data_IF_557354705366
#
_entry.id   IF_557354705366
#
_cell.length_a   1.000
_cell.length_b   1.000
_cell.length_c   1.000
_cell.angle_alpha   90.00
_cell.angle_beta   90.00
_cell.angle_gamma   90.00
#
_symmetry.space_group_name_H-M   'P 1'
#
loop_
_entity.id
_entity.type
_entity.pdbx_description
1 polymer ?
#
# COMPACT_ATOMS: atom_id res chain seq x y z
N UNK A 1 -21.46 6.27 -9.81
CA UNK A 1 -20.52 5.00 -10.07
C UNK A 1 -20.28 4.48 -8.91
N UNK A 2 -20.46 3.19 -8.52
CA UNK A 2 -20.48 2.24 -7.34
C UNK A 2 -18.68 2.16 -7.41
N UNK A 3 -18.27 2.23 -6.10
CA UNK A 3 -17.06 2.15 -5.53
C UNK A 3 -16.94 0.42 -5.25
N UNK A 4 -16.52 -0.65 -6.08
CA UNK A 4 -15.82 -2.12 -5.88
C UNK A 4 -14.69 -1.98 -5.07
N UNK A 5 -15.12 -2.59 -3.44
CA UNK A 5 -14.16 -2.98 -2.73
C UNK A 5 -13.90 -4.09 -2.85
N UNK A 6 -12.36 -4.49 -3.26
CA UNK A 6 -11.71 -5.85 -3.49
C UNK A 6 -10.86 -6.31 -2.74
N UNK A 7 -10.20 -7.67 -2.55
CA UNK A 7 -9.23 -8.41 -1.97
C UNK A 7 -7.69 -8.44 -2.54
N UNK A 8 -6.50 -8.20 -1.88
CA UNK A 8 -5.05 -8.37 -2.52
C UNK A 8 -5.51 -9.84 -3.47
N UNK A 9 -5.70 -10.74 -3.21
CA UNK A 9 -6.02 -11.89 -4.12
C UNK A 9 -6.74 -12.31 -5.10
N UNK A 10 -7.84 -10.72 -5.46
CA UNK A 10 -8.76 -11.06 -6.23
C UNK A 10 -8.04 -9.71 -7.61
N UNK A 11 -6.59 -9.57 -7.27
CA UNK A 11 -5.82 -8.38 -7.96
C UNK A 11 -5.40 -9.32 -9.39
N UNK A 12 -5.53 -8.16 -10.45
CA UNK A 12 -4.86 -8.93 -11.73
C UNK A 12 -3.92 -7.94 -12.47
N UNK A 13 -2.88 -8.11 -13.37
CA UNK A 13 -1.82 -7.68 -13.77
C UNK A 13 -2.83 -5.97 -14.66
N UNK A 14 -2.31 -5.20 -14.78
CA UNK A 14 -2.96 -3.99 -14.99
C UNK A 14 -3.63 -2.60 -14.61
N UNK A 15 -4.21 -1.80 -14.56
CA UNK A 15 -4.84 -0.97 -14.16
C UNK A 15 -5.98 -1.43 -13.40
N UNK A 16 -6.22 -1.13 -12.23
CA UNK A 16 -7.44 -1.36 -10.65
C UNK A 16 -8.22 0.07 -10.78
N UNK A 17 -9.43 0.19 -10.84
CA UNK A 17 -10.17 1.19 -10.77
C UNK A 17 -11.29 0.42 -9.53
N UNK A 18 -10.51 -0.84 -9.18
CA UNK A 18 -11.51 -0.71 -7.14
C UNK A 18 -10.61 -0.65 -6.57
N UNK A 19 -11.26 -0.39 -5.15
CA UNK A 19 -10.76 0.40 -3.76
C UNK A 19 -10.16 -1.07 -2.95
N UNK A 20 -9.22 -1.47 -2.60
CA UNK A 20 -8.37 -1.87 -1.64
C UNK A 20 -8.05 -0.94 -0.08
N UNK A 21 -8.47 -1.77 1.20
CA UNK A 21 -8.79 -1.64 2.62
C UNK A 21 -7.07 -2.60 2.91
N UNK A 22 -6.27 -1.93 3.26
CA UNK A 22 -5.39 -2.47 4.05
C UNK A 22 -4.57 -1.84 5.16
N UNK A 23 -3.41 -2.51 6.14
CA UNK A 23 -3.10 -2.30 6.65
C UNK A 23 -1.53 -1.85 6.78
N UNK A 24 -0.65 -0.81 6.72
CA UNK A 24 0.54 -0.69 6.62
C UNK A 24 1.48 -1.31 7.53
N UNK A 25 2.28 -2.17 7.34
CA UNK A 25 3.08 -3.19 7.97
C UNK A 25 4.38 -2.36 8.29
N UNK A 26 5.00 -2.16 7.33
CA UNK A 26 6.36 -1.16 7.04
C UNK A 26 6.45 -0.43 5.87
N UNK A 27 7.73 0.42 6.02
CA UNK A 27 7.95 1.20 4.44
C UNK A 27 9.46 1.75 4.83
N UNK A 28 10.37 1.54 3.59
CA UNK A 28 11.30 2.07 3.61
C UNK A 28 11.98 2.31 2.09
N UNK A 29 12.92 3.38 2.35
CA UNK A 29 13.66 3.93 0.79
C UNK A 29 14.36 2.77 0.21
N UNK A 30 13.73 2.78 -0.79
CA UNK A 30 14.56 1.36 -2.05
C UNK A 30 15.55 2.39 -2.58
N UNK A 31 16.72 2.01 -2.43
CA UNK A 31 18.37 3.24 -3.06
C UNK A 31 19.08 2.38 -4.08
N UNK A 32 19.44 3.21 -4.99
CA UNK A 32 20.23 3.06 -5.85
C UNK A 32 21.75 2.77 -5.30
N UNK A 33 22.62 1.72 -5.13
CA UNK A 33 23.94 1.97 -4.80
C UNK A 33 25.05 2.10 -5.96
N UNK A 34 24.42 1.95 -6.88
CA UNK A 34 24.96 2.23 -8.29
C UNK A 34 25.26 3.65 -8.42
N UNK A 35 24.25 4.68 -7.98
CA UNK A 35 24.11 6.13 -7.92
C UNK A 35 23.86 6.77 -6.96
N UNK A 36 25.14 6.35 -6.24
CA UNK A 36 25.27 7.29 -4.84
C UNK A 36 23.76 7.64 -4.65
N UNK A 37 23.18 6.31 -4.02
CA UNK A 37 22.18 6.44 -2.60
C UNK A 37 20.83 6.76 -3.22
N UNK A 38 20.80 7.23 -4.73
CA UNK A 38 19.53 7.60 -5.23
C UNK A 38 18.29 6.94 -4.88
N UNK A 39 17.21 8.02 -4.37
CA UNK A 39 16.21 7.43 -4.24
C UNK A 39 15.42 6.37 -5.36
N UNK A 40 15.34 5.24 -5.47
CA UNK A 40 14.77 4.80 -6.59
C UNK A 40 13.20 4.91 -6.22
N UNK A 41 12.71 4.36 -5.11
CA UNK A 41 11.34 3.64 -4.51
C UNK A 41 11.09 4.20 -3.17
N UNK A 42 9.74 4.08 -2.50
CA UNK A 42 9.48 4.11 -1.71
C UNK A 42 8.69 2.61 -1.52
N UNK A 43 9.08 1.47 -0.68
CA UNK A 43 8.68 -0.03 -0.82
C UNK A 43 7.86 0.04 0.39
N UNK A 44 6.70 -0.04 0.56
CA UNK A 44 5.56 -0.15 1.48
C UNK A 44 5.26 -1.72 1.78
N UNK A 45 4.84 -2.30 3.01
CA UNK A 45 4.44 -4.04 3.06
C UNK A 45 3.39 -3.47 3.73
N UNK A 46 2.12 -4.20 2.57
CA UNK A 46 0.79 -3.49 3.40
C UNK A 46 -0.63 -5.33 3.43
N UNK A 47 -1.24 -5.36 4.31
CA UNK A 47 -1.92 -6.45 4.73
C UNK A 47 -3.21 -6.53 4.60
N UNK A 48 -4.21 -6.92 3.72
CA UNK A 48 -5.72 -6.97 3.89
C UNK A 48 -6.10 -7.71 4.99
N UNK A 49 -7.42 -7.69 5.21
CA UNK A 49 -7.84 -8.78 5.97
C UNK A 49 -7.80 -9.84 5.55
N UNK A 50 -7.62 -10.49 5.10
CA UNK A 50 -7.43 -11.85 4.62
C UNK A 50 -6.08 -12.55 4.46
N UNK A 51 -5.54 -11.69 5.60
CA UNK A 51 -3.69 -11.99 5.80
C UNK A 51 -3.10 -12.15 4.23
N UNK A 52 -3.75 -11.29 3.58
CA UNK A 52 -2.65 -11.44 2.20
C UNK A 52 -1.87 -10.10 1.98
N UNK A 53 -0.46 -10.42 1.98
CA UNK A 53 0.96 -9.59 1.90
C UNK A 53 0.59 -9.22 0.84
N UNK A 54 1.03 -8.11 0.55
CA UNK A 54 1.55 -7.73 -0.57
C UNK A 54 2.43 -6.28 -0.92
N UNK A 55 3.46 -6.25 -1.59
CA UNK A 55 4.27 -5.00 -1.96
C UNK A 55 3.58 -3.76 -2.27
N UNK A 56 3.92 -2.67 -2.20
CA UNK A 56 3.78 -1.86 -3.01
C UNK A 56 4.64 -0.54 -3.17
N UNK A 57 4.64 -0.14 -4.49
CA UNK A 57 5.87 0.85 -4.36
C UNK A 57 5.70 2.73 -4.92
N UNK A 58 5.73 3.31 -4.58
CA UNK A 58 5.62 4.91 -4.66
C UNK A 58 7.12 5.40 -5.23
N UNK A 59 6.67 6.17 -6.32
CA UNK A 59 8.15 6.51 -6.86
C UNK A 59 8.28 8.09 -6.44
N UNK A 60 9.33 8.42 -6.44
CA UNK A 60 10.64 9.60 -5.75
C UNK A 60 9.62 10.87 -6.30
N UNK A 61 8.49 11.33 -7.03
CA UNK A 61 7.89 12.72 -7.75
C UNK A 61 6.75 12.25 -7.01
N UNK A 62 5.97 10.98 -6.36
CA UNK A 62 4.73 11.09 -5.80
C UNK A 62 4.87 11.27 -4.39
N UNK A 63 6.02 10.93 -3.64
CA UNK A 63 6.38 10.71 -2.18
C UNK A 63 6.32 11.49 -1.66
N UNK A 64 6.04 12.63 -1.80
CA UNK A 64 5.87 14.26 -0.76
C UNK A 64 4.68 14.22 -1.15
N UNK A 65 3.26 13.63 -1.33
CA UNK A 65 1.77 13.60 -1.86
C UNK A 65 1.45 12.74 -0.52
N UNK A 66 2.70 11.67 -0.20
CA UNK A 66 1.74 10.49 0.72
C UNK A 66 2.84 10.74 1.70
N UNK A 67 4.17 11.03 2.04
CA UNK A 67 5.12 10.53 3.33
C UNK A 67 4.76 11.30 4.53
N UNK A 68 3.53 12.16 4.47
CA UNK A 68 3.11 12.71 6.23
C UNK A 68 1.52 11.63 6.82
N UNK A 69 1.29 11.09 5.79
CA UNK A 69 0.41 9.86 5.52
C UNK A 69 1.01 8.44 6.11
N UNK A 70 2.07 7.95 5.78
CA UNK A 70 2.45 7.03 5.79
C UNK A 70 3.14 6.57 7.31
N UNK A 71 2.06 6.03 8.06
CA UNK A 71 2.03 5.49 9.45
C UNK A 71 1.88 4.12 9.52
N UNK A 72 2.91 3.04 9.92
CA UNK A 72 3.29 1.94 10.39
C UNK A 72 2.21 1.49 11.67
N UNK A 73 1.28 0.19 11.19
CA UNK A 73 -0.38 -0.42 12.13
C UNK A 73 -1.47 0.55 12.17
N UNK A 74 -1.48 1.52 11.02
CA UNK A 74 -2.50 2.52 10.09
C UNK A 74 -3.46 1.48 8.98
N UNK A 75 -4.82 1.74 8.94
CA UNK A 75 -5.53 0.95 7.82
C UNK A 75 -5.63 2.44 6.91
N UNK A 76 -5.63 1.60 5.67
CA UNK A 76 -5.79 2.92 4.56
C UNK A 76 -6.67 2.06 3.45
N UNK A 77 -7.31 3.15 3.05
CA UNK A 77 -8.27 2.60 1.63
C UNK A 77 -7.14 3.21 0.45
N UNK A 78 -6.89 2.60 -0.43
CA UNK A 78 -5.82 2.72 -2.07
C UNK A 78 -6.91 2.74 -2.78
N UNK A 79 -7.30 3.78 -4.01
CA UNK A 79 -8.01 3.61 -5.27
C UNK A 79 -6.88 3.67 -6.44
N UNK A 80 -7.40 3.61 -7.52
CA UNK A 80 -6.58 4.21 -8.71
C UNK A 80 -5.32 4.07 -9.03
N UNK A 81 -5.02 2.04 -8.67
CA UNK A 81 -3.95 1.78 -8.49
C UNK A 81 -2.95 1.50 -10.39
N UNK A 82 -1.88 0.96 -10.43
CA UNK A 82 -1.51 -0.25 -11.20
C UNK A 82 -1.32 -1.47 -10.67
N UNK A 83 -1.56 -2.58 -11.08
CA UNK A 83 -0.83 -3.95 -10.72
C UNK A 83 0.32 -4.30 -11.74
N UNK A 84 1.34 -4.91 -11.35
CA UNK A 84 2.08 -4.78 -11.92
C UNK A 84 2.79 -6.14 -11.23
N UNK A 85 3.67 -7.36 -12.11
CA UNK A 85 4.03 -8.06 -11.69
C UNK A 85 5.69 -7.62 -11.07
N UNK A 86 6.02 -8.34 -10.14
CA UNK A 86 7.10 -8.48 -9.00
C UNK A 86 8.29 -8.40 -9.89
N UNK A 87 9.54 -8.04 -10.30
CA UNK A 87 10.94 -8.17 -10.48
C UNK A 87 11.79 -9.52 -9.87
N UNK A 88 12.14 -10.78 -10.18
CA UNK A 88 12.21 -11.47 -9.01
C UNK A 88 13.18 -10.87 -8.04
N UNK A 89 14.31 -10.51 -8.21
CA UNK A 89 15.19 -9.78 -7.44
C UNK A 89 14.89 -8.76 -6.53
N UNK A 90 13.58 -8.85 -6.36
CA UNK A 90 13.18 -7.18 -5.60
C UNK A 90 11.59 -7.43 -5.46
N UNK A 91 11.54 -9.05 -5.20
CA UNK A 91 9.79 -9.30 -4.75
C UNK A 91 10.32 -9.50 -3.00
N UNK A 92 9.49 -8.84 -2.44
CA UNK A 92 9.18 -8.85 -0.76
C UNK A 92 8.50 -10.40 -0.40
N UNK A 93 7.42 -10.07 -0.89
CA UNK A 93 6.72 -11.71 -0.66
C UNK A 93 6.13 -12.76 -1.25
N UNK A 94 5.57 -13.63 -0.74
CA UNK A 94 5.09 -14.57 -1.78
C UNK A 94 4.21 -14.70 -2.88
N UNK A 95 3.70 -13.23 -2.86
CA UNK A 95 2.47 -12.54 -4.34
C UNK A 95 3.84 -12.25 -5.31
N UNK A 96 3.30 -12.65 -6.37
CA UNK A 96 3.86 -12.61 -7.80
C UNK A 96 3.53 -10.78 -8.15
N UNK A 97 2.86 -10.37 -7.79
CA UNK A 97 1.85 -8.99 -7.78
C UNK A 97 2.26 -7.98 -6.83
N UNK A 98 2.27 -6.86 -7.01
CA UNK A 98 2.52 -5.73 -6.61
C UNK A 98 1.50 -4.53 -6.91
N UNK A 99 1.54 -3.64 -6.15
CA UNK A 99 0.79 -2.23 -6.46
C UNK A 99 1.81 -1.29 -6.92
N UNK A 100 1.44 -0.79 -7.82
CA UNK A 100 2.52 0.77 -8.40
C UNK A 100 1.39 1.72 -8.02
N UNK A 101 1.58 2.97 -7.22
CA UNK A 101 1.50 4.19 -7.23
C UNK A 101 1.02 5.20 -8.67
N UNK A 102 -0.02 5.88 -9.20
CA UNK A 102 0.37 6.16 -10.21
C UNK A 102 -0.48 7.25 -9.85
N UNK A 103 -0.67 8.70 -11.18
CA UNK A 103 -0.93 9.89 -11.22
C UNK A 103 -2.46 10.00 -10.64
N UNK A 104 -3.04 9.07 -10.64
CA UNK A 104 -4.52 8.86 -10.16
C UNK A 104 -4.22 8.43 -8.90
N UNK A 105 -3.86 7.72 -8.45
CA UNK A 105 -3.75 6.74 -7.04
C UNK A 105 -3.76 7.88 -5.79
N UNK A 106 -5.11 7.52 -5.20
CA UNK A 106 -5.33 8.18 -3.57
C UNK A 106 -4.99 6.82 -2.65
N UNK A 107 -4.71 7.52 -1.71
CA UNK A 107 -3.79 7.07 -0.28
C UNK A 107 -4.75 7.52 0.95
N UNK A 108 -5.95 7.01 1.84
CA UNK A 108 -6.34 7.73 2.88
C UNK A 108 -6.40 6.84 3.79
N UNK A 109 -5.94 7.83 4.83
CA UNK A 109 -5.99 7.03 6.50
C UNK A 109 -7.81 6.35 6.74
N UNK A 110 -7.58 5.36 7.15
CA UNK A 110 -9.23 5.11 7.64
C UNK A 110 -8.78 4.88 9.62
N UNK A 111 -9.60 5.94 9.29
CA UNK A 111 -10.06 6.16 10.92
C UNK A 111 -11.02 5.53 11.40
N UNK A 112 -10.41 4.26 12.10
CA UNK A 112 -11.45 3.34 12.62
C UNK A 112 -11.97 3.97 14.10
N UNK A 113 -13.17 3.92 14.17
CA UNK A 113 -13.87 4.37 15.00
C UNK A 113 -13.50 3.29 16.61
N UNK A 114 -12.04 3.78 17.26
CA UNK A 114 -12.28 2.80 18.39
C UNK A 114 -13.82 2.87 18.80
N UNK A 115 -14.44 1.79 19.11
CA UNK A 115 -15.52 1.44 20.24
C UNK A 115 -14.91 1.75 21.25
N UNK A 116 -15.20 2.48 22.06
CA UNK A 116 -15.57 3.14 23.45
C UNK A 116 -15.47 1.57 24.35
N UNK A 117 -14.28 0.90 24.68
CA UNK A 117 -14.00 0.54 25.54
C UNK A 117 -14.21 1.94 26.82
N UNK A 118 -15.16 2.26 27.50
CA UNK A 118 -15.39 2.55 28.29
C UNK A 118 -15.22 1.66 29.39
N UNK A 119 -14.15 2.28 30.73
CA UNK A 119 -14.19 1.58 31.58
C UNK A 119 -14.59 1.14 32.62
N UNK A 120 -15.96 1.49 32.74
CA UNK A 120 -16.78 1.45 33.53
C UNK A 120 -17.84 0.39 33.76
N UNK A 121 -16.82 -1.13 33.68
CA UNK A 121 -17.47 -2.16 34.22
C UNK A 121 -16.06 -2.84 35.24
N UNK A 122 -16.09 -2.53 36.41
CA UNK A 122 -15.47 -3.40 37.59
C UNK A 122 -16.41 -2.02 38.75
#
# INVERSE_FOLDING_TARGET
>A
MAITKVFFSDLRAGRCSSVVEARLLRFWEAKNVKRDGELMWMDLLIVDVNLTVMQVTISPGRLPQFCDSLRAGAMFSVAGFEVSRCVQNFRLTDSSLMICFNETTSFEELTEPFPDYSPEML
#
